data_IF_058970763136
#
_entry.id   IF_058970763136
#
_cell.length_a   1.000
_cell.length_b   1.000
_cell.length_c   1.000
_cell.angle_alpha   90.00
_cell.angle_beta   90.00
_cell.angle_gamma   90.00
#
_symmetry.space_group_name_H-M   'P 1'
#
loop_
_entity.id
_entity.type
_entity.pdbx_description
1 polymer ?
#
# COMPACT_ATOMS: atom_id res chain seq x y z
N UNK A 1 31.11 7.24 -30.24
CA UNK A 1 30.26 7.85 -29.34
C UNK A 1 29.19 7.71 -30.28
N UNK A 2 27.96 7.32 -29.36
CA UNK A 2 26.91 6.38 -30.32
C UNK A 2 25.65 7.40 -30.37
N UNK A 3 25.75 8.40 -31.64
CA UNK A 3 24.89 9.21 -32.26
C UNK A 3 22.93 8.19 -31.86
N UNK A 4 22.41 8.89 -31.02
CA UNK A 4 21.09 8.57 -30.90
C UNK A 4 20.38 8.88 -32.11
N UNK A 5 19.67 7.89 -32.81
CA UNK A 5 18.61 8.23 -33.98
C UNK A 5 17.88 10.04 -33.65
N UNK A 6 17.98 10.60 -35.04
CA UNK A 6 17.38 12.06 -34.87
C UNK A 6 15.86 11.65 -34.49
N UNK A 7 15.49 12.08 -33.76
CA UNK A 7 13.74 12.20 -32.84
C UNK A 7 13.23 11.46 -31.57
N UNK A 8 14.33 10.79 -31.19
CA UNK A 8 13.92 9.96 -29.96
C UNK A 8 14.38 10.25 -28.46
N UNK A 9 14.02 9.97 -27.52
CA UNK A 9 14.23 10.58 -26.22
C UNK A 9 15.49 9.29 -25.56
N UNK A 10 16.64 9.49 -25.53
CA UNK A 10 17.75 8.44 -24.97
C UNK A 10 17.20 7.91 -23.46
N UNK A 11 17.70 6.76 -23.81
CA UNK A 11 17.58 6.26 -21.55
C UNK A 11 18.20 7.21 -20.84
N UNK A 12 19.38 8.03 -21.01
CA UNK A 12 19.24 9.28 -19.90
C UNK A 12 18.42 10.05 -20.05
N UNK A 13 17.84 10.60 -21.08
CA UNK A 13 16.49 11.38 -20.78
C UNK A 13 15.76 10.89 -19.87
N UNK A 14 15.49 9.66 -19.87
CA UNK A 14 14.29 9.13 -19.66
C UNK A 14 14.87 8.45 -18.10
N UNK A 15 15.98 8.83 -17.68
CA UNK A 15 16.57 8.61 -16.54
C UNK A 15 16.47 9.97 -15.64
N UNK A 16 17.14 10.82 -16.56
CA UNK A 16 16.94 12.23 -15.52
C UNK A 16 15.50 12.57 -15.65
N UNK A 17 14.74 12.43 -16.29
CA UNK A 17 12.92 12.72 -15.75
C UNK A 17 12.24 11.68 -14.57
N UNK A 18 12.82 10.15 -14.58
CA UNK A 18 12.49 9.50 -13.50
C UNK A 18 13.54 10.65 -11.82
N UNK A 19 14.22 10.48 -12.14
CA UNK A 19 15.03 11.39 -11.17
C UNK A 19 14.20 12.31 -10.75
N UNK A 20 14.44 13.29 -11.27
CA UNK A 20 13.25 14.69 -11.68
C UNK A 20 11.68 14.34 -11.03
N UNK A 21 11.25 13.89 -11.28
CA UNK A 21 9.76 13.09 -11.05
C UNK A 21 9.71 12.19 -9.45
N UNK A 22 10.69 11.52 -8.99
CA UNK A 22 10.87 11.04 -8.00
C UNK A 22 11.43 12.33 -7.29
N UNK A 23 12.07 13.19 -6.79
CA UNK A 23 12.29 14.21 -6.04
C UNK A 23 11.25 15.44 -6.23
N UNK A 24 10.16 15.49 -7.42
CA UNK A 24 9.18 16.32 -7.07
C UNK A 24 7.92 15.80 -6.40
N UNK A 25 7.78 14.08 -6.19
CA UNK A 25 6.96 13.70 -5.68
C UNK A 25 7.19 13.41 -4.24
N UNK A 26 8.89 13.72 -3.35
CA UNK A 26 8.94 13.60 -2.34
C UNK A 26 9.02 14.72 -1.91
N UNK A 27 8.81 15.96 -2.28
CA UNK A 27 9.03 17.04 -2.03
C UNK A 27 6.84 17.32 -2.21
N UNK A 28 6.00 16.91 -3.13
CA UNK A 28 5.27 17.16 -2.85
C UNK A 28 4.11 16.22 -1.79
N UNK A 29 5.25 15.43 -0.92
CA UNK A 29 4.95 14.15 0.06
C UNK A 29 5.16 14.85 1.08
N UNK A 30 6.30 15.74 1.10
CA UNK A 30 6.81 16.51 2.32
C UNK A 30 5.68 17.48 2.81
N UNK A 31 5.88 18.06 1.75
CA UNK A 31 5.01 19.81 1.74
C UNK A 31 2.98 18.85 2.14
N UNK A 32 2.55 17.78 2.28
CA UNK A 32 1.20 17.45 2.04
C UNK A 32 1.25 16.80 3.51
N UNK A 33 2.07 15.65 4.32
CA UNK A 33 2.02 14.50 5.22
C UNK A 33 3.48 14.98 6.14
N UNK A 34 3.93 15.89 5.92
CA UNK A 34 5.54 16.28 6.90
C UNK A 34 6.27 14.81 6.18
N UNK A 35 7.16 15.46 7.09
CA UNK A 35 8.65 14.24 7.02
C UNK A 35 7.97 13.15 7.14
N UNK A 36 8.40 12.11 5.86
CA UNK A 36 8.14 10.62 5.50
C UNK A 36 9.49 10.10 4.99
N UNK A 37 10.04 9.14 6.44
CA UNK A 37 11.24 8.38 6.05
C UNK A 37 11.03 6.88 5.62
N UNK A 38 10.15 7.21 4.58
CA UNK A 38 9.39 5.52 3.95
C UNK A 38 9.14 5.65 2.61
N UNK A 39 10.55 5.92 2.05
CA UNK A 39 10.26 6.45 0.50
C UNK A 39 10.60 4.75 -0.09
N UNK A 40 11.08 4.07 0.18
CA UNK A 40 10.94 2.60 -0.29
C UNK A 40 9.49 1.87 -0.35
N UNK A 41 8.29 2.36 0.27
CA UNK A 41 6.76 1.73 -0.01
C UNK A 41 6.12 2.18 -1.50
N UNK A 42 7.79 3.21 -2.03
CA UNK A 42 7.07 3.64 -3.83
C UNK A 42 6.09 4.42 -3.18
N UNK A 43 5.55 4.78 -2.58
CA UNK A 43 4.39 6.28 -2.44
C UNK A 43 4.08 6.83 -3.32
N UNK A 44 3.05 7.73 -3.78
CA UNK A 44 3.18 8.85 -4.44
C UNK A 44 1.46 9.80 -3.28
N UNK A 45 1.81 11.38 -3.45
CA UNK A 45 0.65 11.69 -3.32
C UNK A 45 -0.59 11.52 -3.98
N UNK A 46 -1.75 10.96 -3.22
CA UNK A 46 -2.99 10.73 -4.18
C UNK A 46 -3.73 12.94 -4.55
N UNK A 47 -4.15 12.63 -5.72
CA UNK A 47 -5.03 13.57 -6.20
C UNK A 47 -5.31 14.16 -5.10
N UNK A 48 -5.38 15.58 -4.99
CA UNK A 48 -6.67 16.43 -3.96
C UNK A 48 -7.53 16.25 -3.67
N UNK A 49 -8.90 15.87 -4.71
CA UNK A 49 -9.46 15.22 -4.21
C UNK A 49 -9.94 14.05 -3.93
N UNK A 50 -9.23 13.11 -3.98
CA UNK A 50 -9.43 12.10 -3.89
C UNK A 50 -9.46 11.77 -2.02
N UNK A 51 -10.53 11.41 -1.76
CA UNK A 51 -10.94 11.30 -0.24
C UNK A 51 -11.84 9.93 -0.49
N UNK A 52 -10.87 8.80 -0.28
CA UNK A 52 -11.40 7.14 0.28
C UNK A 52 -11.52 7.01 1.53
N UNK A 53 -12.65 6.43 1.89
CA UNK A 53 -12.70 6.61 3.58
C UNK A 53 -13.23 4.92 3.73
N UNK A 54 -12.79 4.50 4.91
CA UNK A 54 -13.13 2.83 5.18
C UNK A 54 -14.27 2.68 5.27
N UNK A 55 -14.84 1.57 4.99
CA UNK A 55 -15.89 1.28 5.40
C UNK A 55 -15.78 0.62 7.03
N UNK A 56 -16.40 0.95 8.09
CA UNK A 56 -16.08 0.09 9.74
C UNK A 56 -17.44 -1.31 9.48
N UNK A 57 -16.77 -1.76 10.58
CA UNK A 57 -17.84 -2.99 10.82
C UNK A 57 -17.23 -3.22 12.45
N UNK A 58 -17.06 -2.22 13.37
CA UNK A 58 -17.00 -1.98 14.44
C UNK A 58 -17.12 -0.86 14.78
N UNK A 59 -17.68 -0.62 16.23
CA UNK A 59 -18.39 0.02 16.46
C UNK A 59 -17.43 1.42 17.05
N UNK A 60 -16.09 1.05 17.34
CA UNK A 60 -15.29 2.24 17.61
C UNK A 60 -14.97 2.88 15.89
N UNK A 61 -15.55 2.61 14.68
CA UNK A 61 -15.36 3.06 13.62
C UNK A 61 -13.77 2.21 12.87
N UNK A 62 -13.40 1.55 13.56
CA UNK A 62 -12.57 1.08 12.47
C UNK A 62 -12.86 -0.48 11.95
N UNK A 63 -12.17 -1.43 10.89
CA UNK A 63 -12.78 -2.18 10.62
C UNK A 63 -11.86 -3.33 11.22
N UNK A 64 -12.18 -5.16 11.08
CA UNK A 64 -11.06 -5.95 11.59
C UNK A 64 -11.32 -7.10 10.69
N UNK A 65 -10.62 -8.56 10.81
CA UNK A 65 -10.88 -9.45 10.36
C UNK A 65 -10.76 -9.68 8.49
N UNK A 66 -10.80 -10.84 8.07
CA UNK A 66 -10.54 -10.65 6.91
C UNK A 66 -11.29 -10.37 5.90
N UNK A 67 -12.76 -10.13 6.52
CA UNK A 67 -13.74 -9.91 5.57
C UNK A 67 -13.58 -8.40 5.39
N UNK A 68 -13.63 -6.85 6.85
CA UNK A 68 -13.48 -6.41 6.30
C UNK A 68 -12.06 -5.79 5.87
N UNK A 69 -11.35 -6.57 6.27
CA UNK A 69 -9.86 -5.93 4.80
C UNK A 69 -10.29 -6.53 3.28
N UNK A 70 -11.30 -7.27 3.01
CA UNK A 70 -11.48 -7.50 1.64
C UNK A 70 -11.94 -6.54 1.12
N UNK A 71 -13.26 -6.34 1.75
CA UNK A 71 -14.73 -5.40 1.59
C UNK A 71 -13.76 -4.22 1.61
N UNK A 72 -12.39 -3.56 2.56
CA UNK A 72 -12.06 -2.37 2.33
C UNK A 72 -11.03 -2.27 0.78
N UNK A 73 -10.73 -3.04 0.71
CA UNK A 73 -9.63 -3.31 0.01
C UNK A 73 -10.49 -3.34 -1.60
N UNK A 74 -11.14 -3.55 -1.40
CA UNK A 74 -12.45 -3.87 -3.03
C UNK A 74 -12.59 -2.45 -2.97
N UNK A 75 -13.57 -1.97 -2.09
CA UNK A 75 -13.96 -0.76 -2.03
C UNK A 75 -12.82 0.66 -2.91
N UNK A 76 -11.55 0.15 -1.71
CA UNK A 76 -10.45 1.40 -2.14
C UNK A 76 -9.77 0.83 -3.76
N UNK A 77 -9.82 -0.25 -4.50
CA UNK A 77 -9.42 -0.72 -5.77
C UNK A 77 -10.29 -0.02 -6.62
N UNK A 78 -11.92 0.18 -6.09
CA UNK A 78 -13.02 0.50 -7.45
C UNK A 78 -12.63 2.25 -7.62
N UNK A 79 -12.30 2.80 -6.34
CA UNK A 79 -12.06 4.28 -6.70
C UNK A 79 -10.29 4.93 -6.92
N UNK A 80 -9.52 4.04 -6.21
CA UNK A 80 -8.15 3.94 -5.94
C UNK A 80 -7.30 4.67 -7.63
N UNK A 81 -6.98 6.35 -7.67
CA UNK A 81 -6.38 6.58 -8.65
C UNK A 81 -5.06 5.92 -9.67
N UNK A 82 -5.41 6.27 -10.85
CA UNK A 82 -4.00 5.44 -11.63
C UNK A 82 -3.08 6.19 -11.85
N UNK A 83 -2.12 5.78 -11.27
CA UNK A 83 -0.74 6.48 -11.89
C UNK A 83 0.47 6.00 -12.83
N UNK A 84 0.09 6.65 -13.92
CA UNK A 84 1.23 6.24 -15.30
C UNK A 84 2.26 7.30 -15.37
N UNK A 85 3.70 6.84 -15.52
CA UNK A 85 4.36 8.12 -16.21
C UNK A 85 5.18 7.31 -17.43
N UNK A 86 4.82 7.99 -18.66
CA UNK A 86 5.07 7.60 -19.82
C UNK A 86 6.75 6.56 -20.00
N UNK A 87 7.85 7.27 -18.92
CA UNK A 87 9.07 7.01 -19.17
C UNK A 87 9.43 5.82 -17.94
N UNK A 88 8.26 5.75 -17.34
CA UNK A 88 8.80 4.62 -16.33
C UNK A 88 8.09 3.42 -16.65
N UNK A 89 8.98 1.79 -16.75
CA UNK A 89 8.88 0.03 -17.32
C UNK A 89 7.76 0.12 -16.30
N UNK A 90 7.39 0.07 -15.51
CA UNK A 90 6.38 -0.17 -14.68
C UNK A 90 4.82 0.72 -14.56
N UNK A 91 3.40 0.29 -14.95
CA UNK A 91 2.63 1.31 -14.48
C UNK A 91 1.74 1.62 -13.17
N UNK A 92 1.60 1.95 -12.63
CA UNK A 92 0.72 2.12 -11.37
C UNK A 92 1.89 2.58 -10.15
N UNK A 93 1.07 3.37 -9.18
CA UNK A 93 2.02 3.66 -7.31
C UNK A 93 0.60 3.64 -6.55
N UNK A 94 0.92 3.32 -5.29
CA UNK A 94 0.39 3.22 -4.60
C UNK A 94 0.33 4.67 -4.00
N UNK A 95 -1.00 4.70 -3.33
CA UNK A 95 -1.20 5.76 -2.76
C UNK A 95 -1.53 6.04 -0.81
N UNK A 96 -2.10 5.29 -0.80
CA UNK A 96 -2.93 4.79 0.18
C UNK A 96 -2.78 3.94 1.74
N UNK A 97 -2.63 3.97 2.59
CA UNK A 97 -2.23 2.98 3.32
C UNK A 97 -3.42 3.03 4.47
N UNK A 98 -4.24 1.86 4.19
CA UNK A 98 -5.10 1.52 4.43
C UNK A 98 -5.31 0.93 5.90
N UNK A 99 -3.99 0.36 6.14
CA UNK A 99 -4.09 0.19 7.92
C UNK A 99 -3.91 1.89 8.42
N UNK A 100 -3.72 3.03 8.24
CA UNK A 100 -3.61 4.20 8.85
C UNK A 100 -4.61 4.83 8.95
N UNK A 101 -5.75 4.37 8.12
CA UNK A 101 -6.81 5.08 7.97
C UNK A 101 -8.20 4.57 9.17
N UNK A 102 -7.56 3.11 9.89
CA UNK A 102 -8.07 2.56 11.15
C UNK A 102 -7.60 3.78 12.33
N UNK A 103 -9.13 4.44 13.22
CA UNK A 103 -8.27 5.02 14.24
C UNK A 103 -8.46 4.02 15.36
N UNK A 104 -8.09 2.77 15.77
CA UNK A 104 -8.34 2.00 16.52
C UNK A 104 -6.96 0.50 15.80
N UNK A 105 -6.55 0.18 15.72
CA UNK A 105 -5.66 -0.84 14.85
C UNK A 105 -5.58 -2.16 15.57
N UNK A 106 -6.49 -2.22 16.91
CA UNK A 106 -6.41 -3.33 17.29
C UNK A 106 -7.72 -3.59 18.33
N UNK A 107 -8.40 -5.23 17.90
CA UNK A 107 -9.69 -4.85 19.16
C UNK A 107 -9.69 -5.39 20.18
N UNK A 108 -10.41 -3.80 21.15
CA UNK A 108 -10.65 -3.69 22.03
C UNK A 108 -10.55 -5.79 23.00
N UNK A 109 -11.68 -6.41 21.81
CA UNK A 109 -11.85 -7.70 22.85
C UNK A 109 -10.56 -8.20 22.92
N UNK A 110 -9.37 -8.29 21.96
CA UNK A 110 -8.35 -8.84 22.17
C UNK A 110 -6.77 -8.13 23.16
N UNK A 111 -7.49 -7.01 23.61
CA UNK A 111 -6.52 -6.46 24.71
C UNK A 111 -5.76 -7.05 25.76
N UNK A 112 -4.65 -6.78 25.70
CA UNK A 112 -3.33 -7.69 26.31
C UNK A 112 -2.77 -6.84 27.80
N UNK A 113 -3.73 -6.29 28.65
CA UNK A 113 -3.44 -5.34 29.58
C UNK A 113 -2.62 -5.81 30.73
N UNK A 114 -2.31 -7.31 30.65
CA UNK A 114 -1.06 -8.13 31.39
C UNK A 114 0.17 -8.04 30.93
N UNK A 115 0.56 -7.73 29.41
CA UNK A 115 1.79 -7.81 29.42
C UNK A 115 2.66 -6.30 29.27
N UNK A 116 1.46 -5.29 29.38
CA UNK A 116 1.87 -3.51 28.95
C UNK A 116 2.93 -3.08 30.13
N UNK A 117 3.01 -3.87 31.15
CA UNK A 117 3.88 -3.35 32.41
C UNK A 117 5.28 -4.15 31.62
N UNK A 118 4.95 -5.24 31.48
CA UNK A 118 6.33 -5.66 31.03
C UNK A 118 7.43 -5.40 29.48
N UNK A 119 6.10 -5.05 28.83
CA UNK A 119 6.63 -3.95 27.80
C UNK A 119 7.28 -3.09 27.48
N UNK A 120 6.66 -1.85 28.36
CA UNK A 120 7.53 -0.71 29.25
C UNK A 120 8.97 -1.37 29.58
N UNK A 121 8.72 -1.76 30.73
CA UNK A 121 9.71 -2.20 31.82
C UNK A 121 11.63 -2.31 30.46
N UNK A 122 10.60 -3.48 29.41
CA UNK A 122 11.96 -4.21 28.62
C UNK A 122 12.19 -3.10 26.85
N UNK A 123 11.34 -1.85 27.18
CA UNK A 123 11.72 -1.42 26.01
C UNK A 123 11.25 -2.16 24.72
N UNK A 124 10.11 -3.07 24.73
CA UNK A 124 9.24 -3.62 23.71
C UNK A 124 8.51 -3.16 22.81
N UNK A 125 9.18 -2.67 21.40
CA UNK A 125 8.02 -2.36 20.18
C UNK A 125 7.02 -3.79 20.47
N UNK A 126 5.96 -3.94 20.66
CA UNK A 126 4.91 -5.40 20.34
C UNK A 126 4.48 -4.75 18.66
N UNK A 127 4.77 -6.23 17.98
CA UNK A 127 3.89 -6.39 17.13
C UNK A 127 2.57 -6.28 16.64
N UNK A 128 1.62 -6.09 17.91
CA UNK A 128 0.26 -6.14 18.34
C UNK A 128 -0.40 -5.15 18.01
N UNK A 129 -0.93 -5.46 16.83
CA UNK A 129 -1.72 -4.03 16.22
C UNK A 129 -1.06 -3.83 15.33
N UNK A 130 0.37 -3.87 14.75
CA UNK A 130 1.38 -3.65 14.25
C UNK A 130 1.11 -4.01 12.55
N UNK A 131 1.76 -3.45 11.57
CA UNK A 131 1.71 -3.75 10.12
C UNK A 131 2.45 -4.84 10.18
N UNK A 132 2.20 -5.74 9.18
CA UNK A 132 2.77 -7.30 9.36
C UNK A 132 4.00 -6.66 8.02
N UNK A 133 5.07 -7.14 8.09
CA UNK A 133 5.91 -7.72 7.16
C UNK A 133 5.93 -9.27 6.58
N UNK A 134 5.66 -9.21 4.89
CA UNK A 134 5.82 -10.14 4.10
C UNK A 134 6.41 -10.61 3.34
N UNK A 135 7.01 -11.40 2.62
CA UNK A 135 7.84 -11.80 1.72
C UNK A 135 6.32 -12.29 0.67
N UNK A 136 5.99 -11.75 -0.04
CA UNK A 136 4.68 -12.70 -1.24
C UNK A 136 5.52 -13.30 -2.11
N UNK A 137 4.88 -14.43 -2.00
CA UNK A 137 4.86 -15.86 -3.00
C UNK A 137 4.64 -15.17 -4.42
N UNK A 138 5.19 -14.73 -4.83
CA UNK A 138 5.21 -13.99 -6.87
C UNK A 138 4.81 -15.24 -7.18
N UNK A 139 5.45 -16.62 -7.10
CA UNK A 139 4.64 -17.57 -7.88
C UNK A 139 3.42 -17.77 -8.48
N UNK A 140 2.42 -17.93 -7.06
CA UNK A 140 1.28 -18.15 -7.24
C UNK A 140 0.59 -17.39 -8.24
N UNK A 141 1.23 -15.48 -8.26
CA UNK A 141 0.47 -14.84 -8.76
C UNK A 141 0.76 -14.81 -9.96
N UNK A 142 1.94 -15.44 -10.48
CA UNK A 142 2.40 -15.54 -12.06
C UNK A 142 1.87 -16.89 -12.65
N UNK A 143 1.58 -17.91 -11.98
CA UNK A 143 1.29 -19.11 -12.39
C UNK A 143 -0.08 -19.29 -12.26
N UNK A 144 -1.23 -18.62 -11.75
CA UNK A 144 -2.36 -18.65 -11.56
C UNK A 144 -3.06 -17.40 -11.96
N UNK A 145 -2.52 -16.29 -11.73
CA UNK A 145 -3.56 -14.94 -11.64
C UNK A 145 -4.67 -15.13 -10.75
N UNK A 146 -5.40 -13.92 -11.11
CA UNK A 146 -6.31 -13.65 -10.39
C UNK A 146 -7.82 -15.06 -10.38
N UNK A 147 -7.71 -14.81 -11.62
CA UNK A 147 -8.83 -16.31 -12.09
C UNK A 147 -8.76 -17.15 -11.40
N UNK A 148 -7.08 -18.39 -11.31
CA UNK A 148 -6.89 -19.31 -10.95
C UNK A 148 -7.03 -19.22 -9.26
N UNK A 149 -6.62 -18.28 -8.66
CA UNK A 149 -6.98 -17.96 -6.87
C UNK A 149 -8.12 -17.99 -7.39
N UNK A 150 -9.40 -17.21 -7.59
CA UNK A 150 -10.71 -17.58 -7.13
C UNK A 150 -10.95 -18.86 -7.40
N UNK A 151 -10.71 -19.29 -8.65
CA UNK A 151 -11.62 -20.67 -8.87
C UNK A 151 -10.95 -21.82 -7.81
N UNK A 152 -9.84 -21.88 -7.19
CA UNK A 152 -9.38 -22.40 -5.83
C UNK A 152 -10.50 -22.20 -5.28
N UNK A 153 -10.55 -20.75 -4.45
CA UNK A 153 -11.41 -20.65 -2.95
C UNK A 153 -12.78 -21.20 -3.73
N UNK A 154 -13.15 -21.02 -5.07
CA UNK A 154 -14.65 -22.09 -5.21
C UNK A 154 -14.04 -23.23 -5.26
N UNK A 155 -13.57 -23.88 -5.41
CA UNK A 155 -13.76 -25.69 -5.29
C UNK A 155 -13.67 -25.98 -4.10
N UNK A 156 -12.46 -25.19 -2.98
CA UNK A 156 -12.94 -25.34 -1.63
C UNK A 156 -14.29 -24.60 -0.96
N UNK A 157 -14.73 -24.26 -1.13
CA UNK A 157 -16.16 -24.37 -0.59
C UNK A 157 -17.04 -24.80 -0.96
N UNK A 158 -17.06 -25.90 -1.44
CA UNK A 158 -17.96 -26.72 -2.55
C UNK A 158 -17.13 -28.28 -1.43
N UNK A 159 -16.84 -28.41 -0.95
CA UNK A 159 -16.12 -29.51 0.25
C UNK A 159 -16.51 -28.97 1.54
#
# INVERSE_FOLDING_TARGET
>A
MNMAPAGGLSYDDRLRHLVQRKAQQTREKIARFGHMDEDDLGLVAPPQEFDWQPIPNHANGSFYGAAGWAENFASLLRVHPTYVDPMDALAGRWMVFMSRRRPVHWPPELAYPHLLGEQQMYGIIPGIGGDSHFGPDYTIGLKLGWGGLLKKVRDCRKQ
#
